data_IF_905631761675
#
_entry.id   IF_905631761675
#
_cell.length_a   1.000
_cell.length_b   1.000
_cell.length_c   1.000
_cell.angle_alpha   90.00
_cell.angle_beta   90.00
_cell.angle_gamma   90.00
#
_symmetry.space_group_name_H-M   'P 1'
#
loop_
_entity.id
_entity.type
_entity.pdbx_description
1 polymer ?
#
# COMPACT_ATOMS: atom_id res chain seq x y z
N UNK A 1 -9.04 -16.10 -0.84
CA UNK A 1 -7.67 -15.09 -0.86
C UNK A 1 -7.83 -14.50 -2.66
N UNK A 2 -7.61 -15.47 -3.40
CA UNK A 2 -7.60 -15.48 -4.98
C UNK A 2 -9.05 -15.35 -5.71
N UNK A 3 -9.89 -14.64 -5.16
CA UNK A 3 -11.18 -14.38 -5.60
C UNK A 3 -11.55 -13.27 -6.56
N UNK A 4 -12.70 -12.86 -7.06
CA UNK A 4 -13.10 -11.77 -7.90
C UNK A 4 -12.97 -10.37 -6.51
N UNK A 5 -12.31 -10.33 -6.22
CA UNK A 5 -12.00 -8.46 -5.21
C UNK A 5 -11.07 -7.79 -5.63
N UNK A 6 -11.28 -6.33 -5.23
CA UNK A 6 -10.12 -5.06 -4.92
C UNK A 6 -10.35 -4.74 -6.94
N UNK A 7 -9.34 -4.74 -7.31
CA UNK A 7 -9.49 -4.19 -9.06
C UNK A 7 -10.43 -5.00 -10.05
N UNK A 8 -10.69 -5.90 -9.32
CA UNK A 8 -11.00 -7.46 -10.29
C UNK A 8 -12.62 -6.87 -10.50
N UNK A 9 -12.94 -6.94 -9.03
CA UNK A 9 -14.39 -6.69 -8.90
C UNK A 9 -14.54 -5.31 -9.42
N UNK A 10 -13.86 -3.92 -9.25
CA UNK A 10 -14.18 -2.94 -9.46
C UNK A 10 -14.20 -2.70 -11.35
N UNK A 11 -13.37 -3.75 -12.08
CA UNK A 11 -13.40 -3.60 -13.20
C UNK A 11 -14.90 -4.35 -13.90
N UNK A 12 -15.39 -5.64 -13.07
CA UNK A 12 -16.56 -6.07 -13.48
C UNK A 12 -17.81 -5.31 -13.20
N UNK A 13 -17.89 -4.83 -12.29
CA UNK A 13 -18.86 -4.14 -11.24
C UNK A 13 -18.53 -2.63 -11.20
N UNK A 14 -17.81 -1.68 -12.32
CA UNK A 14 -17.48 -0.58 -12.05
C UNK A 14 -18.53 0.59 -11.24
N UNK A 15 -19.58 0.26 -11.22
CA UNK A 15 -20.89 0.81 -10.74
C UNK A 15 -20.36 1.16 -9.57
N UNK A 16 -20.40 -0.14 -8.52
CA UNK A 16 -20.15 -0.07 -7.05
C UNK A 16 -19.26 0.93 -6.76
N UNK A 17 -17.91 1.02 -7.07
CA UNK A 17 -16.99 1.89 -7.02
C UNK A 17 -16.55 2.96 -7.23
N UNK A 18 -17.59 3.65 -8.36
CA UNK A 18 -17.73 4.87 -8.56
C UNK A 18 -18.91 5.60 -7.77
N UNK A 19 -19.78 5.03 -7.35
CA UNK A 19 -20.66 4.94 -6.07
C UNK A 19 -19.69 5.35 -5.23
N UNK A 20 -19.01 4.38 -4.61
CA UNK A 20 -17.93 4.93 -3.48
C UNK A 20 -17.35 5.87 -3.50
N UNK A 21 -16.37 6.19 -5.02
CA UNK A 21 -15.54 6.98 -5.51
C UNK A 21 -16.36 8.65 -5.11
N UNK A 22 -17.50 8.32 -5.56
CA UNK A 22 -18.57 9.66 -5.20
C UNK A 22 -18.58 10.11 -3.83
N UNK A 23 -18.92 9.16 -3.21
CA UNK A 23 -19.32 10.27 -1.86
C UNK A 23 -18.08 10.58 -1.31
N UNK A 24 -16.67 9.48 -1.52
CA UNK A 24 -15.53 10.03 -0.81
C UNK A 24 -15.38 11.72 -1.68
N UNK A 25 -15.91 12.29 -2.63
CA UNK A 25 -15.31 13.23 -3.18
C UNK A 25 -16.36 14.13 -2.83
N UNK A 26 -17.54 13.51 -2.85
CA UNK A 26 -19.08 14.67 -2.34
C UNK A 26 -18.58 15.15 -0.67
N UNK A 27 -18.00 14.21 0.34
CA UNK A 27 -17.80 14.03 2.03
C UNK A 27 -16.69 15.10 1.90
N UNK A 28 -15.46 14.86 0.59
CA UNK A 28 -14.46 16.22 0.44
C UNK A 28 -15.05 17.69 1.13
N UNK A 29 -15.93 17.79 -0.42
CA UNK A 29 -16.41 19.00 -0.41
C UNK A 29 -17.19 19.63 0.93
N UNK A 30 -17.68 18.90 1.46
CA UNK A 30 -18.54 18.86 2.69
C UNK A 30 -17.68 19.39 3.89
N UNK A 31 -16.52 18.18 3.86
CA UNK A 31 -15.63 18.87 4.97
C UNK A 31 -15.27 19.80 4.56
N UNK A 32 -14.48 20.67 3.89
CA UNK A 32 -13.86 22.17 3.46
C UNK A 32 -14.77 22.60 3.66
N UNK A 33 -16.48 22.50 3.92
CA UNK A 33 -17.11 23.94 3.86
C UNK A 33 -16.75 24.18 5.27
N UNK A 34 -17.11 23.21 6.43
CA UNK A 34 -16.97 22.97 7.35
C UNK A 34 -15.64 23.40 8.28
N UNK A 35 -14.56 22.84 7.86
CA UNK A 35 -13.44 23.21 8.11
C UNK A 35 -12.18 24.62 7.95
N UNK A 36 -13.13 25.31 6.65
CA UNK A 36 -11.94 25.70 5.71
C UNK A 36 -11.08 25.41 5.14
N UNK A 37 -11.07 23.97 5.89
CA UNK A 37 -9.34 23.64 5.05
C UNK A 37 -9.65 22.73 3.68
N UNK A 38 -8.77 23.78 2.79
CA UNK A 38 -8.44 21.96 1.28
C UNK A 38 -8.47 20.49 2.29
N UNK A 39 -9.22 19.68 1.72
CA UNK A 39 -9.31 18.15 1.91
C UNK A 39 -8.75 17.78 0.36
N UNK A 40 -7.31 17.17 0.34
CA UNK A 40 -7.43 16.16 -0.36
C UNK A 40 -7.77 14.87 -0.36
N UNK A 41 -8.52 14.28 -0.73
CA UNK A 41 -8.70 12.66 -0.83
C UNK A 41 -7.97 12.18 -1.21
N UNK A 42 -7.72 10.96 -1.01
CA UNK A 42 -6.66 9.66 -1.43
C UNK A 42 -7.18 8.63 -2.22
N UNK A 43 -7.71 8.18 -3.18
CA UNK A 43 -8.41 6.80 -3.53
C UNK A 43 -7.33 5.75 -3.82
N UNK A 44 -6.99 4.89 -3.53
CA UNK A 44 -6.06 4.02 -3.33
C UNK A 44 -6.79 2.25 -4.24
N UNK A 45 -6.66 2.31 -5.19
CA UNK A 45 -6.57 0.66 -6.39
C UNK A 45 -6.00 -0.35 -5.39
N UNK A 46 -6.63 -1.34 -5.15
CA UNK A 46 -5.76 -2.62 -4.63
C UNK A 46 -5.66 -3.50 -5.88
N UNK A 47 -5.10 -4.39 -5.45
CA UNK A 47 -4.63 -6.11 -6.69
C UNK A 47 -4.47 -5.62 -7.89
N UNK A 48 -3.55 -4.23 -8.23
CA UNK A 48 -3.11 -4.20 -9.76
C UNK A 48 -2.62 -5.23 -10.12
N UNK A 49 -2.50 -5.91 -10.74
CA UNK A 49 -1.30 -6.72 -11.43
C UNK A 49 -0.79 -6.29 -12.89
N UNK A 50 -1.77 -5.13 -13.30
CA UNK A 50 -1.23 -4.68 -14.75
C UNK A 50 -1.32 -3.21 -14.93
N UNK A 51 -0.50 -2.50 -15.59
CA UNK A 51 -0.56 -0.92 -15.78
C UNK A 51 -1.97 -0.99 -16.21
N UNK A 52 -2.85 -1.41 -17.66
CA UNK A 52 -3.88 -1.49 -18.02
C UNK A 52 -4.94 -1.72 -16.61
N UNK A 53 -5.10 -2.53 -16.04
CA UNK A 53 -6.13 -2.29 -14.81
C UNK A 53 -5.99 -1.14 -14.20
N UNK A 54 -5.08 -0.04 -13.82
CA UNK A 54 -4.86 0.90 -13.14
C UNK A 54 -4.76 1.94 -13.96
N UNK A 55 -4.81 2.06 -15.29
CA UNK A 55 -5.02 3.14 -16.26
C UNK A 55 -6.79 3.22 -16.45
N UNK A 56 -7.46 1.84 -16.81
CA UNK A 56 -8.96 1.82 -16.35
C UNK A 56 -9.55 2.41 -15.64
N UNK A 57 -9.12 2.01 -14.43
CA UNK A 57 -9.84 2.13 -13.07
C UNK A 57 -9.83 3.55 -12.66
N UNK A 58 -8.33 4.32 -12.99
CA UNK A 58 -8.00 5.74 -13.01
C UNK A 58 -9.11 6.43 -13.96
N UNK A 59 -9.39 6.35 -15.04
CA UNK A 59 -10.17 6.59 -15.93
C UNK A 59 -11.47 7.12 -15.63
N UNK A 60 -11.93 5.46 -14.92
CA UNK A 60 -13.09 5.63 -13.89
C UNK A 60 -13.36 6.87 -12.67
N UNK A 61 -12.41 6.63 -11.88
CA UNK A 61 -12.38 7.72 -10.79
C UNK A 61 -12.40 9.57 -11.38
N UNK A 62 -11.53 9.63 -12.61
CA UNK A 62 -11.12 11.00 -13.18
C UNK A 62 -12.72 11.15 -13.70
N UNK A 63 -13.42 10.27 -14.62
CA UNK A 63 -14.93 10.42 -14.80
C UNK A 63 -15.82 10.74 -13.56
N UNK A 64 -15.69 10.43 -12.61
CA UNK A 64 -16.61 10.80 -11.38
C UNK A 64 -16.30 11.69 -10.69
N UNK A 65 -15.03 12.08 -10.76
CA UNK A 65 -14.50 13.46 -10.01
C UNK A 65 -14.90 14.82 -10.86
N UNK A 66 -14.81 14.71 -12.55
CA UNK A 66 -15.50 15.93 -13.22
C UNK A 66 -16.87 15.67 -12.80
N UNK A 67 -17.73 14.64 -13.23
CA UNK A 67 -18.97 14.87 -12.63
C UNK A 67 -20.04 15.49 -11.29
N UNK A 68 -18.53 15.32 -10.24
CA UNK A 68 -19.03 15.51 -8.83
C UNK A 68 -18.58 17.03 -9.11
N UNK A 69 -17.04 17.47 -9.66
CA UNK A 69 -16.83 19.18 -9.58
C UNK A 69 -18.07 19.66 -10.27
N UNK A 70 -18.35 19.43 -11.93
CA UNK A 70 -19.41 19.87 -12.20
C UNK A 70 -20.94 19.61 -11.71
N UNK A 71 -20.91 19.21 -11.36
CA UNK A 71 -22.50 19.09 -10.14
C UNK A 71 -22.32 19.97 -8.93
N UNK A 72 -21.07 20.25 -8.50
CA UNK A 72 -20.58 20.90 -6.83
C UNK A 72 -20.45 22.40 -7.61
N UNK A 73 -19.85 22.72 -8.71
CA UNK A 73 -19.32 24.00 -9.07
C UNK A 73 -18.22 23.98 -8.40
N UNK A 74 -17.10 23.49 -7.94
CA UNK A 74 -16.07 23.06 -7.44
C UNK A 74 -15.21 22.04 -7.86
N UNK A 75 -14.10 22.31 -8.64
CA UNK A 75 -12.69 21.75 -8.62
C UNK A 75 -12.43 20.72 -7.61
N UNK A 76 -12.40 19.58 -7.52
CA UNK A 76 -11.69 18.73 -6.27
C UNK A 76 -10.23 18.03 -6.77
N UNK A 77 -9.64 18.18 -5.66
CA UNK A 77 -7.78 18.22 -5.52
C UNK A 77 -8.26 16.66 -5.09
N UNK A 78 -7.51 15.51 -5.40
CA UNK A 78 -7.41 14.45 -5.28
C UNK A 78 -5.73 13.40 -6.16
N UNK A 79 -5.74 12.51 -5.06
CA UNK A 79 -4.83 11.26 -5.49
C UNK A 79 -5.10 10.24 -5.88
N UNK A 80 -4.72 9.71 -7.31
CA UNK A 80 -4.95 8.24 -6.92
C UNK A 80 -3.47 7.38 -7.26
N UNK A 81 -3.64 5.88 -6.22
CA UNK A 81 -2.61 5.51 -6.02
C UNK A 81 -2.93 4.03 -6.58
N UNK A 82 -1.90 3.10 -6.22
CA UNK A 82 -2.17 1.57 -5.79
C UNK A 82 -1.65 1.15 -4.79
N UNK A 83 -1.88 -0.05 -4.81
CA UNK A 83 -1.23 -1.17 -3.43
C UNK A 83 -0.30 -1.56 -4.22
N UNK A 84 0.57 -2.57 -3.53
CA UNK A 84 1.64 -3.16 -4.31
C UNK A 84 1.88 -4.25 -3.38
N UNK A 85 0.97 -5.19 -3.81
CA UNK A 85 0.86 -6.24 -2.79
C UNK A 85 0.75 -7.81 -3.44
N UNK A 86 0.79 -7.76 -5.03
CA UNK A 86 1.34 -9.11 -5.22
C UNK A 86 3.08 -8.57 -6.52
N UNK A 87 3.09 -9.88 -6.62
CA UNK A 87 4.91 -9.85 -6.73
C UNK A 87 4.95 -9.44 -8.00
N UNK A 88 3.96 -9.66 -9.35
CA UNK A 88 3.90 -9.35 -10.44
C UNK A 88 3.73 -7.28 -10.38
N UNK A 89 3.27 -6.80 -9.22
CA UNK A 89 3.45 -5.00 -9.55
C UNK A 89 4.79 -5.08 -9.13
N UNK A 90 5.55 -5.65 -8.49
CA UNK A 90 6.89 -5.37 -8.09
C UNK A 90 8.10 -5.15 -9.51
N UNK A 91 7.57 -5.98 -10.42
CA UNK A 91 7.98 -5.85 -11.39
C UNK A 91 7.55 -4.83 -12.51
N UNK A 92 6.53 -4.35 -12.48
CA UNK A 92 6.14 -3.49 -13.51
C UNK A 92 5.93 -1.63 -12.38
N UNK A 93 6.23 -1.66 -11.55
CA UNK A 93 6.65 -0.56 -10.32
C UNK A 93 6.94 0.54 -11.35
N UNK A 94 8.12 0.99 -12.27
CA UNK A 94 8.96 1.76 -12.95
C UNK A 94 7.04 2.36 -13.90
N UNK A 95 6.44 1.10 -14.82
CA UNK A 95 5.13 1.63 -15.72
C UNK A 95 4.51 2.33 -14.97
N UNK A 96 3.76 1.59 -13.88
CA UNK A 96 2.93 2.21 -12.94
C UNK A 96 3.06 3.89 -12.15
N UNK A 97 4.41 3.97 -12.23
CA UNK A 97 4.83 5.16 -11.94
C UNK A 97 4.59 6.05 -12.70
N UNK A 98 5.10 5.98 -14.16
CA UNK A 98 4.63 7.15 -15.63
C UNK A 98 3.77 6.83 -15.61
N UNK A 99 2.70 6.00 -15.40
CA UNK A 99 1.02 6.33 -15.55
C UNK A 99 0.41 7.32 -14.42
N UNK A 100 1.53 8.07 -13.53
CA UNK A 100 1.03 9.07 -13.01
C UNK A 100 0.52 9.08 -11.31
N UNK A 101 1.07 7.27 -11.15
CA UNK A 101 0.49 6.79 -9.38
C UNK A 101 2.08 7.73 -8.70
N UNK A 102 1.32 8.64 -7.85
CA UNK A 102 1.57 9.90 -7.60
C UNK A 102 2.61 8.95 -5.69
N UNK A 103 2.16 8.16 -5.30
CA UNK A 103 2.42 7.53 -4.22
C UNK A 103 1.90 5.48 -4.35
N UNK A 104 2.82 5.16 -3.43
CA UNK A 104 2.27 3.74 -2.99
C UNK A 104 2.22 3.05 -2.02
N UNK A 105 1.91 2.24 -1.61
CA UNK A 105 1.79 1.13 -0.09
C UNK A 105 1.84 0.03 -0.47
N UNK A 106 2.73 -0.63 0.17
CA UNK A 106 2.72 -1.91 0.50
C UNK A 106 2.03 -2.56 1.13
N UNK A 107 1.01 -3.35 0.71
CA UNK A 107 0.26 -4.43 1.70
C UNK A 107 0.76 -5.87 1.63
N UNK A 108 1.79 -5.77 3.08
CA UNK A 108 2.74 -6.92 3.13
C UNK A 108 2.00 -7.96 3.50
N UNK A 109 0.29 -7.91 4.06
CA UNK A 109 -0.57 -9.01 3.91
C UNK A 109 -0.28 -9.89 2.72
N UNK A 110 -0.76 -9.35 1.48
CA UNK A 110 -1.25 -9.71 0.30
C UNK A 110 -0.21 -10.39 -0.14
N UNK A 111 0.59 -9.26 -0.12
CA UNK A 111 2.50 -9.17 -0.69
C UNK A 111 2.63 -11.04 -0.21
N UNK A 112 2.74 -11.22 1.04
CA UNK A 112 3.14 -12.12 1.78
C UNK A 112 2.17 -13.58 1.14
N UNK A 113 1.06 -13.67 1.06
CA UNK A 113 0.36 -14.60 0.99
C UNK A 113 0.89 -15.23 -0.33
N UNK A 114 0.53 -13.83 -1.26
CA UNK A 114 0.96 -14.41 -2.62
C UNK A 114 2.26 -14.56 -3.17
N UNK A 115 2.92 -14.47 -2.34
CA UNK A 115 4.62 -14.79 -2.34
C UNK A 115 5.08 -16.28 -1.86
N UNK A 116 4.50 -16.57 -0.62
CA UNK A 116 4.71 -17.95 -0.33
C UNK A 116 2.89 -18.73 -0.41
N UNK A 117 2.82 -18.47 -1.45
CA UNK A 117 1.00 -19.41 -1.77
C UNK A 117 0.29 -20.05 -0.15
N UNK A 118 0.78 -19.19 0.60
CA UNK A 118 -0.13 -19.23 2.36
C UNK A 118 -1.71 -18.02 1.96
N UNK A 119 -2.64 -18.72 2.93
CA UNK A 119 -3.63 -18.01 3.50
C UNK A 119 -3.54 -17.98 4.73
N UNK A 120 -3.16 -16.43 5.25
CA UNK A 120 -3.28 -16.45 6.47
C UNK A 120 -4.04 -16.91 7.67
N UNK A 121 -5.72 -16.98 6.94
CA UNK A 121 -6.64 -18.02 7.63
C UNK A 121 -6.97 -19.06 7.75
N UNK A 122 -6.02 -19.50 7.00
CA UNK A 122 -5.59 -21.15 7.18
C UNK A 122 -4.45 -21.55 7.26
N UNK A 123 -3.45 -21.02 7.82
CA UNK A 123 -2.20 -21.38 7.91
C UNK A 123 -1.69 -21.68 9.08
N UNK A 124 -2.86 -21.64 10.13
CA UNK A 124 -2.34 -21.35 11.96
C UNK A 124 -1.58 -22.78 12.38
N UNK A 125 -2.44 -23.86 11.85
CA UNK A 125 -1.89 -24.91 12.51
C UNK A 125 -0.29 -25.37 11.55
N UNK A 126 -0.49 -25.29 10.47
CA UNK A 126 0.66 -25.69 9.63
C UNK A 126 1.68 -24.86 9.90
N UNK A 127 1.61 -23.47 10.45
CA UNK A 127 3.21 -22.29 10.34
C UNK A 127 3.62 -22.98 11.99
N UNK A 128 2.54 -23.41 12.95
CA UNK A 128 2.71 -24.16 14.21
C UNK A 128 3.59 -24.79 13.91
N UNK A 129 3.39 -25.81 12.97
CA UNK A 129 3.75 -27.22 12.79
C UNK A 129 5.38 -26.99 11.94
N UNK A 130 5.65 -26.37 11.25
CA UNK A 130 6.61 -25.54 10.69
C UNK A 130 7.93 -24.91 11.27
N UNK A 131 6.99 -24.20 12.36
CA UNK A 131 8.11 -24.01 13.73
C UNK A 131 8.48 -24.99 14.61
N UNK A 132 7.62 -26.10 14.85
CA UNK A 132 7.74 -27.13 15.61
C UNK A 132 9.24 -27.65 15.07
N UNK A 133 9.59 -28.10 13.90
CA UNK A 133 10.02 -28.36 12.82
C UNK A 133 11.22 -27.73 12.40
N UNK A 134 11.48 -26.19 13.14
CA UNK A 134 12.59 -25.67 12.37
C UNK A 134 12.58 -25.32 11.12
N UNK A 135 11.45 -25.40 10.24
CA UNK A 135 11.22 -25.29 8.86
C UNK A 135 11.46 -23.42 8.52
N UNK A 136 10.87 -22.91 9.58
CA UNK A 136 10.74 -21.16 9.56
C UNK A 136 10.42 -20.81 11.27
N UNK A 137 11.71 -19.97 11.82
CA UNK A 137 12.38 -19.37 12.64
C UNK A 137 11.09 -18.59 13.06
N UNK A 138 10.38 -17.98 12.42
CA UNK A 138 9.43 -17.00 12.70
C UNK A 138 7.91 -17.08 11.59
N UNK A 139 6.97 -16.13 12.63
CA UNK A 139 5.61 -16.16 11.80
C UNK A 139 6.24 -15.38 10.42
N UNK A 140 5.77 -15.46 8.78
CA UNK A 140 5.78 -14.70 8.33
C UNK A 140 4.46 -13.15 7.92
N UNK A 141 3.46 -13.33 8.93
CA UNK A 141 2.51 -12.29 9.00
C UNK A 141 2.67 -11.91 10.29
N UNK A 142 3.98 -12.03 10.75
CA UNK A 142 4.09 -11.10 11.79
C UNK A 142 5.23 -10.20 11.76
N UNK A 143 6.20 -10.80 11.41
CA UNK A 143 7.51 -10.70 10.78
C UNK A 143 7.81 -10.42 9.92
N UNK A 144 7.98 -9.50 9.20
CA UNK A 144 8.77 -9.24 7.83
C UNK A 144 9.65 -10.85 7.31
N UNK A 145 9.42 -11.32 5.83
CA UNK A 145 10.04 -12.44 5.46
C UNK A 145 11.34 -11.53 4.43
N UNK A 146 12.55 -11.23 4.78
CA UNK A 146 12.96 -10.18 4.13
C UNK A 146 14.06 -10.98 3.02
N UNK A 147 13.93 -12.63 3.11
CA UNK A 147 14.48 -12.90 1.69
C UNK A 147 13.63 -13.25 0.71
N UNK A 148 12.43 -13.04 1.16
CA UNK A 148 11.29 -12.92 -0.06
C UNK A 148 10.60 -12.13 -0.62
N UNK A 149 10.41 -11.36 0.77
CA UNK A 149 9.08 -10.33 0.88
C UNK A 149 9.75 -9.32 0.57
N UNK A 150 10.79 -8.98 1.35
CA UNK A 150 11.33 -8.13 1.52
C UNK A 150 12.50 -7.81 0.08
N UNK A 151 12.88 -8.97 -0.38
CA UNK A 151 13.55 -9.01 -1.77
C UNK A 151 12.53 -8.09 -2.89
N UNK A 152 11.28 -8.65 -2.88
CA UNK A 152 10.40 -8.09 -3.70
C UNK A 152 10.11 -6.41 -3.56
N UNK A 153 10.05 -5.78 -2.04
CA UNK A 153 10.04 -4.89 -1.90
C UNK A 153 11.27 -4.34 -2.61
N UNK A 154 12.46 -4.26 -2.20
CA UNK A 154 13.31 -3.29 -2.76
C UNK A 154 13.45 -3.67 -4.32
N UNK A 155 13.16 -4.28 -4.59
CA UNK A 155 12.95 -4.68 -5.89
C UNK A 155 12.30 -3.94 -7.16
N UNK A 156 11.16 -3.18 -5.95
CA UNK A 156 9.69 -2.45 -6.48
C UNK A 156 10.47 -0.96 -6.11
N UNK A 157 11.27 -0.54 -5.12
CA UNK A 157 11.47 0.74 -4.40
C UNK A 157 12.96 1.19 -5.98
N UNK A 158 13.52 0.19 -5.63
CA UNK A 158 14.79 0.52 -7.09
C UNK A 158 14.23 0.95 -8.22
N UNK A 159 13.56 0.21 -8.78
CA UNK A 159 13.06 1.08 -10.10
C UNK A 159 11.47 1.77 -10.57
N UNK A 160 11.01 1.83 -8.89
CA UNK A 160 10.21 3.40 -8.59
C UNK A 160 11.09 4.32 -8.73
N UNK A 161 11.87 4.57 -7.71
CA UNK A 161 12.71 5.82 -7.47
C UNK A 161 14.22 5.73 -9.08
N UNK A 162 14.16 5.13 -9.57
CA UNK A 162 14.55 5.02 -10.99
C UNK A 162 14.09 6.48 -11.56
N UNK A 163 12.78 6.20 -11.83
CA UNK A 163 11.63 7.05 -12.68
C UNK A 163 11.34 8.12 -11.81
N UNK A 164 11.43 8.50 -10.38
CA UNK A 164 10.42 9.35 -9.72
C UNK A 164 11.76 8.94 -8.28
N UNK A 165 12.56 9.81 -8.14
CA UNK A 165 13.26 10.13 -6.54
C UNK A 165 13.09 10.33 -5.44
N UNK A 166 11.76 11.04 -6.02
CA UNK A 166 10.75 12.00 -5.25
C UNK A 166 9.40 10.75 -4.72
N UNK A 167 9.47 9.86 -5.06
CA UNK A 167 8.14 9.01 -5.18
C UNK A 167 8.00 8.57 -4.00
N UNK A 168 6.61 8.94 -3.45
CA UNK A 168 6.50 8.36 -1.79
C UNK A 168 6.42 7.27 -1.42
N UNK A 169 6.96 6.32 -0.69
CA UNK A 169 6.37 5.03 -0.34
C UNK A 169 6.16 5.03 0.82
N UNK A 170 5.17 4.35 1.19
CA UNK A 170 5.07 3.37 2.40
C UNK A 170 4.54 2.03 2.77
N UNK A 171 4.70 1.68 3.78
CA UNK A 171 3.82 0.07 4.25
C UNK A 171 2.68 0.50 5.06
N UNK A 172 1.86 -0.47 4.58
CA UNK A 172 0.62 -0.88 5.99
C UNK A 172 0.20 -2.26 5.88
N UNK A 173 -0.39 -2.28 7.34
CA UNK A 173 -0.60 -4.14 8.27
C UNK A 173 0.24 -4.21 8.96
N UNK A 174 0.17 -5.03 9.81
CA UNK A 174 0.85 -5.77 10.79
C UNK A 174 2.73 -5.66 10.61
N UNK A 175 3.39 -5.53 9.81
CA UNK A 175 4.56 -5.42 9.40
C UNK A 175 4.91 -3.88 9.94
N UNK A 176 4.23 -3.08 9.86
CA UNK A 176 4.29 -1.50 10.05
C UNK A 176 3.92 -1.11 11.69
N UNK A 177 3.93 -2.54 11.91
CA UNK A 177 4.22 -2.21 13.77
C UNK A 177 5.22 -3.27 14.62
N UNK A 178 5.82 -3.92 13.97
CA UNK A 178 6.93 -4.61 13.62
C UNK A 178 8.18 -4.30 13.95
N UNK A 179 8.54 -4.15 14.99
CA UNK A 179 10.10 -3.38 15.43
C UNK A 179 11.33 -3.92 14.03
N UNK A 180 11.56 -4.45 14.20
CA UNK A 180 12.27 -5.48 13.05
C UNK A 180 12.15 -5.27 11.98
N UNK A 181 10.71 -5.49 11.50
CA UNK A 181 10.39 -5.07 9.95
C UNK A 181 10.56 -3.52 9.55
N UNK A 182 10.45 -2.73 10.98
CA UNK A 182 10.63 -1.38 10.74
C UNK A 182 11.72 -0.39 10.42
N UNK A 183 12.68 -1.55 11.06
CA UNK A 183 14.44 -1.88 10.83
C UNK A 183 14.41 -1.55 9.07
N UNK A 184 14.02 -2.66 8.44
CA UNK A 184 14.22 -3.01 7.47
C UNK A 184 13.25 -1.90 6.96
N UNK A 185 12.25 -1.15 6.60
CA UNK A 185 11.54 -0.45 6.13
C UNK A 185 12.52 0.78 6.17
N UNK A 186 12.73 1.72 7.46
CA UNK A 186 13.70 2.81 7.41
C UNK A 186 15.07 2.61 6.58
N UNK A 187 16.34 1.03 6.63
CA UNK A 187 17.02 1.06 5.56
C UNK A 187 16.91 1.18 3.94
N UNK A 188 15.62 0.69 3.76
CA UNK A 188 15.20 0.86 2.46
C UNK A 188 14.40 2.53 2.12
N UNK A 189 14.59 3.31 3.03
CA UNK A 189 14.50 4.83 3.55
C UNK A 189 12.59 4.91 2.96
N UNK A 190 11.95 4.18 3.66
CA UNK A 190 10.07 4.19 3.16
C UNK A 190 9.60 5.62 4.04
N UNK A 191 9.07 6.19 3.21
CA UNK A 191 8.41 7.54 3.83
C UNK A 191 7.50 7.50 4.94
N UNK A 192 6.60 6.05 5.27
CA UNK A 192 6.18 5.88 6.44
C UNK A 192 5.55 4.67 6.74
N UNK A 193 5.02 4.41 8.04
CA UNK A 193 4.59 3.00 8.22
C UNK A 193 3.43 3.06 8.68
N UNK A 194 2.13 2.12 7.86
CA UNK A 194 1.02 2.71 8.61
C UNK A 194 0.46 1.46 9.59
N UNK A 195 0.23 1.69 10.81
CA UNK A 195 -0.40 0.16 11.51
C UNK A 195 -1.34 0.87 12.70
N UNK A 196 -2.26 -0.56 13.52
CA UNK A 196 -2.97 -0.42 14.00
C UNK A 196 -2.91 1.08 15.11
N UNK A 197 -3.74 1.34 15.53
CA UNK A 197 -3.48 2.28 16.91
C UNK A 197 -3.08 2.18 17.88
N UNK A 198 -3.24 0.90 18.36
CA UNK A 198 -2.83 0.28 19.21
C UNK A 198 -1.13 0.24 19.09
N UNK A 199 -0.49 0.21 18.37
CA UNK A 199 0.88 -0.25 17.46
C UNK A 199 1.79 1.02 17.83
N UNK A 200 0.94 2.36 17.21
CA UNK A 200 1.69 3.22 16.67
C UNK A 200 2.66 4.17 17.55
N UNK A 201 2.27 3.73 19.40
CA UNK A 201 3.82 4.22 20.01
C UNK A 201 4.85 3.36 20.15
N UNK A 202 4.63 2.17 19.99
CA UNK A 202 5.54 1.47 19.30
C UNK A 202 6.28 1.51 17.76
N UNK A 203 5.90 1.94 16.74
CA UNK A 203 6.05 1.86 15.77
C UNK A 203 6.96 3.37 15.63
N UNK A 204 6.41 4.52 16.43
CA UNK A 204 7.07 5.57 16.51
C UNK A 204 8.46 5.58 17.46
N UNK A 205 8.82 4.68 18.02
CA UNK A 205 9.58 4.74 18.98
C UNK A 205 10.57 3.68 18.01
N UNK A 206 10.16 2.28 17.41
CA UNK A 206 10.99 1.44 16.66
C UNK A 206 11.66 2.30 15.62
N UNK A 207 10.97 3.16 15.22
CA UNK A 207 11.06 4.03 14.27
C UNK A 207 12.68 5.06 14.19
N UNK A 208 12.29 5.53 15.63
CA UNK A 208 13.39 6.53 16.26
C UNK A 208 14.88 5.63 16.30
N UNK A 209 14.65 4.69 16.70
CA UNK A 209 15.60 4.19 17.47
C UNK A 209 16.41 3.15 15.44
N UNK A 210 15.56 2.39 14.81
CA UNK A 210 16.26 2.69 13.84
C UNK A 210 17.10 3.05 12.86
N UNK A 211 16.63 4.87 13.02
CA UNK A 211 17.29 6.20 12.30
C UNK A 211 18.68 6.16 13.50
N UNK A 212 18.92 6.19 15.12
CA UNK A 212 19.82 6.31 15.74
C UNK A 212 20.95 5.39 15.43
N UNK A 213 20.19 3.90 15.06
CA UNK A 213 21.46 2.66 14.73
C UNK A 213 22.04 3.24 13.63
N UNK A 214 21.52 3.63 12.78
CA UNK A 214 21.91 4.11 11.02
C UNK A 214 22.80 5.08 11.36
N UNK A 215 22.67 5.92 11.96
CA UNK A 215 23.54 7.73 12.64
C UNK A 215 24.72 6.55 13.01
N UNK A 216 24.83 5.65 13.73
CA UNK A 216 25.68 5.09 14.48
C UNK A 216 26.59 4.12 13.96
N UNK A 217 26.04 3.85 12.95
CA UNK A 217 26.87 2.81 12.03
C UNK A 217 27.37 3.28 11.14
N UNK A 218 27.03 4.83 10.63
CA UNK A 218 27.79 5.59 9.75
C UNK A 218 29.31 6.20 10.32
N UNK A 219 29.62 5.87 11.50
CA UNK A 219 30.57 7.06 12.19
C UNK A 219 31.58 6.12 12.66
#
# INVERSE_FOLDING_TARGET
MLWTRGCRLWILHHEIYQMQVRAIFEAAIEAEKVTGKTIVPEVMVPLIMTVKEFTFLKQKIEEVAEEVSKKKKKKIHYLIWSMIELPQAAFIAWKLVKEWAQFFSFWTNDLTQTTKWLSRDDTGSLLQEYKTKWIISKDPFVHLDEEGVGELIEIWIQKARKEDESIKLGICWEHGGDPKSIDFFNKNNLNYVSCSPYRVPIARLSAAQAEINEEKSEK
#
